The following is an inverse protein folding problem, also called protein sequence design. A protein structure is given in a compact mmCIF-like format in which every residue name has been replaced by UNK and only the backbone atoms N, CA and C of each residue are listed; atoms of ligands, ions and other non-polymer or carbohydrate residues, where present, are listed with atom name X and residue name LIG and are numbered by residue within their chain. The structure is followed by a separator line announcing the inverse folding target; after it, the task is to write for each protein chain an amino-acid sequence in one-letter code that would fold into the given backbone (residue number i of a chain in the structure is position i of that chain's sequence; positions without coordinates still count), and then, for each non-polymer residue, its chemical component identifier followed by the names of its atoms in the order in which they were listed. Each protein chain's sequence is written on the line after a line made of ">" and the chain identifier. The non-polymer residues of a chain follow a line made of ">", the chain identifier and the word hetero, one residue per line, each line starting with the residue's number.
data_IF_160490518123
#
_entry.id   IF_160490518123
#
_cell.length_a   1.000
_cell.length_b   1.000
_cell.length_c   1.000
_cell.angle_alpha   90.00
_cell.angle_beta   90.00
_cell.angle_gamma   90.00
#
_symmetry.space_group_name_H-M   'P 1'
#
loop_
_entity.id
_entity.type
_entity.pdbx_description
1 polymer ?
#
# COMPACT_ATOMS: atom_id res chain seq x y z
N UNK A 1 19.00 -66.52 -15.45
CA UNK A 1 18.26 -65.20 -15.62
C UNK A 1 17.27 -65.29 -16.94
N UNK A 2 17.73 -65.76 -18.03
CA UNK A 2 17.62 -65.89 -19.18
C UNK A 2 16.40 -67.09 -19.32
N UNK A 3 16.97 -68.05 -18.78
CA UNK A 3 15.92 -69.49 -18.36
C UNK A 3 14.67 -69.29 -17.48
N UNK A 4 14.62 -68.38 -16.57
CA UNK A 4 13.61 -68.11 -15.60
C UNK A 4 12.67 -67.28 -16.71
N UNK A 5 12.79 -65.88 -17.74
CA UNK A 5 12.01 -65.75 -18.22
C UNK A 5 11.72 -66.15 -19.98
N UNK A 6 12.35 -66.92 -19.83
CA UNK A 6 11.82 -68.12 -20.92
C UNK A 6 10.45 -68.93 -20.27
N UNK A 7 10.99 -69.69 -19.23
CA UNK A 7 10.01 -70.55 -18.34
C UNK A 7 8.69 -69.22 -17.82
N UNK A 8 8.37 -68.49 -17.74
CA UNK A 8 7.31 -67.31 -17.20
C UNK A 8 6.54 -67.20 -18.86
N UNK A 9 7.62 -66.84 -19.83
CA UNK A 9 6.62 -66.76 -21.01
C UNK A 9 6.00 -68.06 -21.87
N UNK A 10 6.83 -69.20 -21.47
CA UNK A 10 6.02 -70.51 -21.91
C UNK A 10 4.92 -70.81 -21.05
N UNK A 11 5.02 -69.95 -19.90
CA UNK A 11 3.29 -70.38 -18.70
C UNK A 11 2.70 -70.01 -19.28
N UNK A 12 2.89 -68.41 -19.83
CA UNK A 12 1.63 -67.52 -19.89
C UNK A 12 1.33 -67.75 -21.18
N UNK A 13 2.23 -68.61 -22.17
CA UNK A 13 1.21 -68.67 -23.65
C UNK A 13 0.93 -69.63 -24.00
N UNK A 14 1.24 -71.17 -22.06
CA UNK A 14 0.90 -72.27 -22.83
C UNK A 14 -0.73 -72.59 -22.97
N UNK A 15 -1.98 -71.61 -22.25
CA UNK A 15 -3.06 -72.21 -22.02
C UNK A 15 -3.80 -71.30 -23.60
N UNK A 16 -3.22 -70.37 -24.38
CA UNK A 16 -3.05 -70.10 -25.23
C UNK A 16 -2.68 -70.96 -26.82
N UNK A 17 -1.78 -71.90 -26.73
CA UNK A 17 -1.38 -72.19 -27.35
C UNK A 17 -2.05 -74.44 -27.34
N UNK A 18 -2.27 -74.89 -26.29
CA UNK A 18 -3.38 -75.67 -26.12
C UNK A 18 -4.53 -75.33 -26.11
N UNK A 19 -5.34 -74.53 -26.54
CA UNK A 19 -6.68 -73.96 -26.79
C UNK A 19 -7.57 -73.75 -25.78
N UNK A 20 -6.80 -73.67 -24.71
CA UNK A 20 -7.78 -73.58 -22.97
C UNK A 20 -8.14 -71.98 -23.42
N UNK A 21 -7.61 -71.30 -23.77
CA UNK A 21 -7.98 -69.48 -24.50
C UNK A 21 -7.80 -69.29 -25.38
N UNK A 22 -8.85 -68.36 -26.08
CA UNK A 22 -8.46 -67.66 -27.51
C UNK A 22 -7.37 -66.36 -27.41
N UNK A 23 -7.17 -66.09 -28.51
CA UNK A 23 -5.76 -65.38 -28.73
C UNK A 23 -6.75 -63.89 -28.11
N UNK A 24 -8.32 -63.81 -28.74
CA UNK A 24 -8.91 -62.48 -28.06
C UNK A 24 -8.97 -62.40 -26.52
N UNK A 25 -9.09 -63.45 -25.54
CA UNK A 25 -9.21 -63.52 -24.56
C UNK A 25 -8.11 -63.06 -23.95
N UNK A 26 -6.99 -63.50 -24.67
CA UNK A 26 -5.23 -63.38 -24.12
C UNK A 26 -5.10 -61.73 -24.13
N UNK A 27 -5.06 -61.06 -25.52
CA UNK A 27 -4.97 -59.77 -25.23
C UNK A 27 -6.31 -59.12 -24.57
N UNK A 28 -7.08 -59.32 -24.39
CA UNK A 28 -8.48 -58.48 -23.45
C UNK A 28 -7.19 -58.57 -21.94
N UNK A 29 -7.16 -59.64 -21.74
CA UNK A 29 -6.67 -59.69 -20.02
C UNK A 29 -5.01 -58.74 -19.85
N UNK A 30 -4.56 -58.88 -20.93
CA UNK A 30 -3.34 -58.15 -21.27
C UNK A 30 -3.17 -56.77 -21.31
N UNK A 31 -4.60 -55.75 -21.88
CA UNK A 31 -4.48 -54.70 -22.00
C UNK A 31 -5.41 -54.05 -20.65
N UNK A 32 -6.24 -55.09 -19.96
CA UNK A 32 -6.69 -54.83 -18.53
C UNK A 32 -5.90 -54.94 -17.53
N UNK A 33 -4.64 -55.76 -18.07
CA UNK A 33 -3.09 -55.48 -16.96
C UNK A 33 -2.83 -54.57 -16.98
N UNK A 34 -2.60 -53.51 -17.88
CA UNK A 34 -1.49 -52.78 -18.27
C UNK A 34 -2.26 -51.63 -18.21
N UNK A 35 -3.96 -51.41 -18.31
CA UNK A 35 -4.46 -50.42 -18.04
C UNK A 35 -4.76 -50.02 -16.42
N UNK A 36 -4.98 -51.28 -15.84
CA UNK A 36 -4.98 -50.88 -14.59
C UNK A 36 -3.54 -50.32 -13.64
N UNK A 37 -2.59 -51.12 -14.32
CA UNK A 37 -0.98 -50.36 -14.22
C UNK A 37 -1.14 -49.09 -14.85
N UNK A 38 -1.54 -48.55 -15.28
CA UNK A 38 -1.00 -46.94 -16.34
C UNK A 38 -2.26 -46.47 -15.18
N UNK A 39 -3.62 -46.44 -14.58
CA UNK A 39 -4.82 -46.17 -14.26
C UNK A 39 -3.52 -46.00 -12.36
N UNK A 40 -3.03 -46.95 -11.74
CA UNK A 40 -2.69 -46.94 -10.72
C UNK A 40 -1.15 -45.98 -10.90
N UNK A 41 -0.42 -46.00 -11.58
CA UNK A 41 0.81 -45.04 -11.63
C UNK A 41 0.21 -44.14 -11.74
N UNK A 42 -1.06 -43.26 -12.54
CA UNK A 42 -1.47 -42.20 -12.61
C UNK A 42 -1.74 -41.91 -11.46
N UNK A 43 -2.64 -42.55 -10.62
CA UNK A 43 -3.41 -41.97 -9.28
C UNK A 43 -2.25 -41.91 -8.35
N UNK A 44 -1.73 -42.96 -8.30
CA UNK A 44 -0.34 -42.86 -7.56
C UNK A 44 0.67 -41.70 -7.57
N UNK A 45 0.62 -41.29 -8.84
CA UNK A 45 1.24 -39.86 -9.11
C UNK A 45 0.45 -38.36 -8.64
N UNK A 46 -0.72 -38.80 -8.74
CA UNK A 46 -1.49 -37.70 -8.40
C UNK A 46 -1.89 -37.07 -6.91
N UNK A 47 -1.85 -38.40 -6.22
CA UNK A 47 -1.83 -38.39 -4.66
C UNK A 47 -1.06 -38.13 -3.98
N UNK A 48 0.59 -38.17 -4.34
CA UNK A 48 1.85 -37.77 -4.16
C UNK A 48 2.13 -36.41 -4.48
N UNK A 49 1.44 -36.08 -5.56
CA UNK A 49 1.15 -34.90 -5.53
C UNK A 49 0.34 -33.55 -5.26
N UNK A 50 -0.77 -34.10 -4.84
CA UNK A 50 -1.28 -32.99 -3.68
C UNK A 50 -0.80 -33.24 -2.58
N UNK A 51 -0.49 -34.33 -1.54
CA UNK A 51 -0.10 -34.58 -0.81
C UNK A 51 1.18 -33.84 -0.05
N UNK A 52 1.55 -33.56 -1.29
CA UNK A 52 2.90 -32.28 -1.59
C UNK A 52 2.27 -31.07 -0.89
N UNK A 53 1.36 -30.69 -2.11
CA UNK A 53 0.34 -29.24 -1.97
C UNK A 53 0.44 -28.74 -1.30
N UNK A 54 -0.82 -30.20 -0.54
CA UNK A 54 -1.18 -29.87 1.03
C UNK A 54 -0.42 -29.52 2.44
N UNK A 55 0.89 -30.85 2.27
CA UNK A 55 1.73 -30.12 3.15
C UNK A 55 2.60 -28.70 2.81
N UNK A 56 2.45 -27.95 1.80
CA UNK A 56 3.31 -26.54 1.47
C UNK A 56 1.61 -25.57 2.06
N UNK A 57 0.73 -25.81 1.71
CA UNK A 57 -0.43 -25.11 2.49
C UNK A 57 -0.35 -24.85 3.84
N UNK A 58 -0.52 -26.60 4.71
CA UNK A 58 -0.31 -26.75 5.73
C UNK A 58 0.42 -25.93 6.52
N UNK A 59 1.97 -25.96 5.82
CA UNK A 59 3.26 -25.06 6.42
C UNK A 59 2.70 -23.72 6.31
N UNK A 60 2.43 -22.84 5.40
CA UNK A 60 1.53 -21.64 5.27
C UNK A 60 0.58 -21.27 6.11
N UNK A 61 -0.55 -22.21 6.61
CA UNK A 61 -1.15 -22.25 7.73
C UNK A 61 -0.56 -21.76 8.72
N UNK A 62 0.50 -22.97 9.31
CA UNK A 62 1.01 -22.72 10.27
C UNK A 62 1.70 -21.50 10.86
N UNK A 63 2.48 -20.82 9.61
CA UNK A 63 3.51 -19.75 9.15
C UNK A 63 1.92 -18.62 10.00
N UNK A 64 0.71 -18.46 9.28
CA UNK A 64 0.06 -17.48 9.46
C UNK A 64 -0.89 -17.78 11.11
N UNK A 65 -1.25 -19.00 11.68
CA UNK A 65 -1.39 -19.26 12.45
C UNK A 65 -0.35 -18.97 13.81
N UNK A 66 0.85 -18.74 13.40
CA UNK A 66 2.17 -18.46 14.34
C UNK A 66 2.05 -16.70 14.43
N UNK A 67 1.43 -16.41 13.39
CA UNK A 67 1.80 -14.74 13.17
C UNK A 67 1.39 -14.03 15.29
N UNK A 68 1.75 -13.78 15.17
CA UNK A 68 1.77 -12.68 16.89
C UNK A 68 0.91 -11.35 16.52
N UNK A 69 -0.10 -10.83 17.15
CA UNK A 69 -0.96 -9.41 17.17
C UNK A 69 0.47 -8.79 17.03
N UNK A 70 0.61 -7.56 16.04
CA UNK A 70 1.88 -6.26 16.53
C UNK A 70 0.93 -5.66 17.53
N UNK A 71 1.87 -5.58 18.67
CA UNK A 71 1.50 -4.93 19.88
C UNK A 71 0.77 -2.96 19.35
N UNK A 72 -0.33 -3.21 20.26
CA UNK A 72 -1.02 -1.94 19.77
C UNK A 72 -1.45 -1.44 18.13
N UNK A 73 -1.87 -3.10 17.34
CA UNK A 73 -2.37 -3.07 16.03
C UNK A 73 -3.77 -2.15 15.93
N UNK A 74 -4.67 -3.19 16.78
CA UNK A 74 -6.24 -2.96 17.58
C UNK A 74 -6.39 -1.36 18.34
N UNK A 75 -5.33 -0.83 18.77
CA UNK A 75 -5.54 0.21 19.47
C UNK A 75 -6.50 1.64 18.53
N UNK A 76 -7.09 1.95 18.99
CA UNK A 76 -8.30 2.99 18.25
C UNK A 76 -7.26 4.33 18.21
N UNK A 77 -7.38 5.40 17.44
CA UNK A 77 -7.07 6.99 17.90
C UNK A 77 -7.82 7.35 18.72
N UNK A 78 -7.41 8.33 19.40
CA UNK A 78 -7.54 9.30 20.63
C UNK A 78 -8.71 10.04 19.96
N UNK A 79 -9.80 10.41 20.61
CA UNK A 79 -11.00 10.89 20.07
C UNK A 79 -10.45 12.57 19.66
N UNK A 80 -9.56 12.94 20.73
CA UNK A 80 -9.08 14.59 20.66
C UNK A 80 -7.41 14.37 20.47
N UNK A 81 -6.82 15.13 19.30
CA UNK A 81 -5.73 14.50 19.26
C UNK A 81 -4.96 16.09 19.74
N UNK A 82 -3.51 15.67 19.92
CA UNK A 82 -2.84 16.21 21.11
C UNK A 82 -2.23 17.31 19.66
N UNK A 83 -2.34 18.82 20.41
CA UNK A 83 -1.80 19.70 19.37
C UNK A 83 -0.38 19.58 19.17
N UNK A 84 0.37 19.91 17.86
CA UNK A 84 1.56 19.78 17.62
C UNK A 84 2.40 21.34 16.90
N UNK A 85 2.75 22.03 17.95
CA UNK A 85 3.78 23.20 17.92
C UNK A 85 4.77 23.03 17.01
N UNK A 86 5.61 22.03 17.31
CA UNK A 86 6.67 21.82 16.61
C UNK A 86 6.98 20.41 16.57
N UNK A 87 7.45 19.55 15.35
CA UNK A 87 8.06 18.67 15.03
C UNK A 87 9.18 18.61 14.40
N UNK A 88 9.96 17.65 15.45
CA UNK A 88 11.98 18.10 14.80
C UNK A 88 11.95 16.38 14.26
N UNK A 89 12.88 16.15 13.50
CA UNK A 89 14.01 15.05 13.17
C UNK A 89 15.36 15.73 13.81
N UNK A 90 16.05 14.75 14.61
CA UNK A 90 17.40 15.05 15.40
C UNK A 90 18.03 13.94 14.34
N UNK A 91 19.32 14.14 13.96
CA UNK A 91 20.02 13.09 13.37
C UNK A 91 19.14 11.70 13.06
N UNK A 92 18.07 11.53 12.52
CA UNK A 92 17.39 10.31 12.26
C UNK A 92 18.15 9.47 11.35
N UNK A 93 18.07 7.81 11.74
CA UNK A 93 18.66 7.05 10.70
C UNK A 93 17.84 6.33 10.89
N UNK A 94 17.12 5.25 9.62
CA UNK A 94 16.67 4.40 9.47
C UNK A 94 17.23 3.74 8.41
N UNK A 95 16.88 1.83 8.83
CA UNK A 95 16.86 0.84 7.68
C UNK A 95 15.71 0.29 8.15
N UNK A 96 15.10 -0.57 6.54
CA UNK A 96 14.44 -1.43 7.22
C UNK A 96 14.77 -2.61 7.67
N UNK A 97 13.97 -3.57 8.33
CA UNK A 97 14.38 -4.72 8.73
C UNK A 97 15.28 -5.51 7.54
N UNK A 98 14.36 -6.22 6.79
CA UNK A 98 15.16 -6.59 5.88
C UNK A 98 16.28 -6.37 4.84
N UNK A 99 16.69 -5.18 5.47
CA UNK A 99 17.79 -4.38 4.45
C UNK A 99 19.05 -4.08 5.34
N UNK A 100 20.12 -3.86 4.75
CA UNK A 100 21.30 -3.58 5.61
C UNK A 100 21.27 -2.06 4.71
N UNK A 101 21.13 -1.36 3.72
CA UNK A 101 21.40 0.12 3.60
C UNK A 101 20.74 0.59 4.58
N UNK A 102 21.09 1.99 5.10
CA UNK A 102 19.96 3.08 5.51
C UNK A 102 19.81 3.76 4.28
N UNK A 103 17.97 4.10 4.44
CA UNK A 103 17.51 4.98 3.68
C UNK A 103 17.54 6.19 4.46
N UNK A 104 17.49 6.56 5.31
CA UNK A 104 17.69 7.66 6.26
C UNK A 104 18.86 7.59 7.22
N UNK A 105 19.46 8.73 6.61
CA UNK A 105 20.82 8.79 7.25
C UNK A 105 21.64 10.32 7.77
N UNK A 106 21.25 10.32 8.96
CA UNK A 106 21.28 11.97 9.68
C UNK A 106 20.60 12.32 9.46
N UNK A 107 19.35 12.27 8.72
CA UNK A 107 18.12 12.99 8.69
C UNK A 107 17.83 14.32 9.73
N UNK A 108 17.40 15.37 9.37
CA UNK A 108 17.41 16.37 10.41
C UNK A 108 16.93 17.51 9.93
N UNK A 109 15.78 17.62 10.16
CA UNK A 109 14.90 18.81 10.22
C UNK A 109 13.87 19.19 11.09
N UNK A 110 12.49 20.34 11.04
CA UNK A 110 12.01 20.93 11.71
C UNK A 110 10.35 21.54 10.97
N UNK A 111 9.73 21.30 11.68
CA UNK A 111 8.14 21.52 10.83
C UNK A 111 7.49 22.58 12.33
N UNK A 112 6.75 23.88 11.81
CA UNK A 112 6.35 24.18 12.64
C UNK A 112 4.56 24.72 12.29
N UNK A 113 3.63 24.48 13.45
CA UNK A 113 2.52 24.43 13.23
C UNK A 113 1.91 25.41 12.12
N UNK A 114 0.97 25.33 11.48
CA UNK A 114 -0.11 25.98 10.25
C UNK A 114 0.66 25.79 9.43
N UNK A 115 2.06 25.15 9.21
CA UNK A 115 2.91 25.61 7.60
C UNK A 115 2.71 24.53 6.79
N UNK A 116 2.73 24.73 5.36
CA UNK A 116 3.09 24.11 4.98
C UNK A 116 4.45 23.28 3.71
N UNK A 117 4.51 21.95 3.75
CA UNK A 117 5.86 21.67 3.77
C UNK A 117 5.70 21.14 2.16
N UNK A 118 6.61 20.89 1.43
CA UNK A 118 7.10 20.12 0.55
C UNK A 118 8.16 19.15 0.57
N UNK A 119 8.16 18.14 0.08
CA UNK A 119 9.09 17.29 0.79
C UNK A 119 9.67 16.78 -0.95
N UNK A 120 10.76 17.16 -1.51
CA UNK A 120 11.29 17.04 -2.75
C UNK A 120 12.39 16.08 -2.92
N UNK A 121 12.41 15.25 -3.88
CA UNK A 121 13.86 14.76 -4.29
C UNK A 121 13.37 13.30 -5.20
N UNK A 122 14.34 12.47 -5.28
CA UNK A 122 14.35 11.23 -6.24
C UNK A 122 13.68 9.87 -5.84
N UNK A 123 13.20 8.89 -6.35
CA UNK A 123 12.98 8.12 -5.88
C UNK A 123 13.73 7.91 -5.29
N UNK A 124 13.35 6.51 -3.36
CA UNK A 124 13.62 5.62 -3.05
C UNK A 124 14.86 7.07 -1.84
N UNK A 125 14.83 8.63 -2.15
CA UNK A 125 15.33 9.39 -1.44
C UNK A 125 15.11 9.31 0.05
N UNK A 126 13.70 8.40 0.45
CA UNK A 126 12.96 8.25 2.05
C UNK A 126 11.82 9.13 2.00
N UNK A 127 11.49 9.58 1.00
CA UNK A 127 10.20 10.25 1.08
C UNK A 127 9.01 9.61 2.00
N UNK A 128 8.68 8.77 1.13
CA UNK A 128 7.75 8.18 2.17
C UNK A 128 8.08 7.10 3.33
N UNK A 129 9.45 7.15 3.63
CA UNK A 129 9.93 6.51 4.72
C UNK A 129 9.74 7.27 6.05
N UNK A 130 10.08 8.88 5.72
CA UNK A 130 9.56 9.69 7.06
C UNK A 130 8.20 9.64 7.23
N UNK A 131 7.36 9.57 6.22
CA UNK A 131 5.75 9.63 6.95
C UNK A 131 5.71 7.96 7.74
N UNK A 132 6.48 7.24 7.60
CA UNK A 132 6.09 5.72 8.39
C UNK A 132 6.37 5.72 9.61
N UNK A 133 7.72 6.67 9.79
CA UNK A 133 8.19 6.80 10.97
C UNK A 133 7.47 7.97 12.00
N UNK A 134 6.66 8.39 11.17
CA UNK A 134 5.37 9.64 11.28
C UNK A 134 4.89 8.90 12.46
N UNK A 135 3.89 8.01 11.30
CA UNK A 135 2.77 7.11 11.79
C UNK A 135 3.13 5.88 12.69
N UNK A 136 3.82 5.89 13.51
CA UNK A 136 4.94 4.42 14.34
C UNK A 136 4.89 3.51 13.58
N UNK A 137 4.91 3.39 12.19
CA UNK A 137 4.45 1.94 11.63
C UNK A 137 6.10 1.55 11.82
N UNK A 138 7.35 1.98 12.21
CA UNK A 138 8.87 1.12 12.61
C UNK A 138 8.94 2.46 13.45
N UNK A 139 9.14 1.58 14.87
CA UNK A 139 9.34 2.26 15.76
C UNK A 139 11.08 1.96 16.00
N UNK A 140 11.82 1.15 15.51
CA UNK A 140 13.20 1.01 15.46
C UNK A 140 14.11 2.41 14.30
N UNK A 141 14.45 2.96 15.11
CA UNK A 141 15.24 4.01 14.59
C UNK A 141 16.53 4.89 14.98
N UNK A 142 17.32 4.92 14.80
CA UNK A 142 18.24 5.53 15.74
C UNK A 142 18.27 7.05 15.27
N UNK A 143 18.00 8.10 16.24
CA UNK A 143 18.44 9.20 17.14
C UNK A 143 16.71 10.07 17.66
N UNK A 144 16.41 11.01 17.32
CA UNK A 144 15.24 11.28 17.95
C UNK A 144 14.08 11.79 16.62
N UNK A 145 12.93 11.77 16.82
CA UNK A 145 11.73 12.79 16.48
C UNK A 145 10.85 13.03 17.64
N UNK A 146 10.92 14.38 17.24
CA UNK A 146 10.46 15.20 18.96
C UNK A 146 9.14 15.42 18.44
N UNK A 147 8.08 15.54 19.19
CA UNK A 147 6.63 16.40 19.15
C UNK A 147 6.97 16.94 20.46
N UNK A 148 6.66 18.62 20.15
CA UNK A 148 6.77 19.47 21.23
C UNK A 148 7.42 19.56 22.17
N UNK A 149 9.10 18.66 21.58
CA UNK A 149 10.16 18.40 22.61
C UNK A 149 9.72 16.79 23.55
N UNK A 150 9.06 16.10 23.10
CA UNK A 150 8.73 15.17 23.38
C UNK A 150 9.26 13.69 22.60
N UNK A 151 9.81 12.90 22.84
CA UNK A 151 10.09 11.61 21.55
C UNK A 151 8.40 11.07 21.54
N UNK A 152 8.64 10.61 20.33
CA UNK A 152 7.62 9.84 19.34
C UNK A 152 7.30 8.53 19.90
N UNK A 153 8.31 7.82 21.01
CA UNK A 153 8.00 6.61 21.17
C UNK A 153 7.54 6.49 22.33
N UNK A 154 7.64 7.69 22.97
CA UNK A 154 7.10 7.76 24.57
C UNK A 154 5.51 8.30 24.51
N UNK A 155 4.79 8.53 23.55
CA UNK A 155 3.30 9.06 23.19
C UNK A 155 2.99 6.99 22.76
N UNK A 156 1.17 7.53 23.59
CA UNK A 156 0.35 6.22 23.21
C UNK A 156 0.03 5.61 21.46
N UNK A 157 0.02 4.03 20.87
CA UNK A 157 -0.02 4.49 19.97
C UNK A 157 -1.61 4.84 19.63
N UNK A 158 -2.60 5.24 20.55
CA UNK A 158 -3.63 5.93 20.02
C UNK A 158 -3.50 7.91 19.87
N UNK A 159 -2.61 7.77 20.52
CA UNK A 159 -2.25 9.86 20.21
C UNK A 159 -1.54 9.71 19.18
N UNK A 160 -0.34 8.80 18.63
CA UNK A 160 0.50 8.41 17.48
C UNK A 160 -0.65 8.51 16.34
N UNK A 161 -1.93 7.67 16.39
CA UNK A 161 -2.52 7.54 15.47
C UNK A 161 -3.31 8.53 15.27
N UNK A 162 -4.14 9.88 16.38
CA UNK A 162 -4.58 10.95 16.14
C UNK A 162 -4.40 11.62 15.77
N UNK A 163 -2.54 11.79 15.80
CA UNK A 163 -1.56 12.96 15.67
C UNK A 163 -1.33 13.45 13.65
N UNK A 164 -1.73 12.07 12.98
CA UNK A 164 -1.30 12.28 11.59
C UNK A 164 -2.56 11.47 11.06
N UNK A 165 -2.91 12.52 9.49
CA UNK A 165 -3.72 11.90 8.61
C UNK A 165 -3.52 11.94 7.20
N UNK A 166 -2.95 10.74 6.95
CA UNK A 166 -2.06 10.75 5.48
C UNK A 166 -2.63 9.72 4.59
N UNK A 167 -2.57 10.42 3.25
CA UNK A 167 -2.69 9.89 2.42
C UNK A 167 -1.59 9.69 1.59
N UNK A 168 -1.61 8.03 1.06
CA UNK A 168 -0.70 7.25 0.66
C UNK A 168 -0.50 7.03 -0.85
N UNK A 169 0.48 7.08 -1.63
CA UNK A 169 0.42 6.99 -2.97
C UNK A 169 -0.66 5.80 -3.04
N UNK A 170 -0.40 4.65 -2.47
CA UNK A 170 -0.95 3.73 -2.18
C UNK A 170 -2.59 3.06 -1.53
N UNK A 171 -3.27 3.98 -1.88
CA UNK A 171 -4.19 4.12 -1.06
C UNK A 171 -5.37 2.85 -0.93
N UNK A 172 -5.65 2.80 0.33
CA UNK A 172 -6.78 1.35 0.62
C UNK A 172 -7.78 2.13 0.16
N UNK A 173 -8.50 1.20 -1.15
CA UNK A 173 -10.21 1.13 -1.13
C UNK A 173 -10.91 -0.09 -0.85
N UNK A 174 -12.00 0.53 0.33
CA UNK A 174 -12.74 0.06 0.56
C UNK A 174 -14.00 -0.25 0.16
N UNK A 175 -14.34 -1.32 -0.61
CA UNK A 175 -15.39 -1.90 -1.12
C UNK A 175 -17.38 -1.47 -0.07
N UNK A 176 -17.21 -0.80 0.38
CA UNK A 176 -18.64 0.08 1.25
C UNK A 176 -19.05 1.16 0.61
N UNK A 177 -19.66 1.74 1.22
CA UNK A 177 -20.20 3.26 1.32
C UNK A 177 -19.62 3.90 0.89
N UNK A 178 -19.72 5.31 -0.33
CA UNK A 178 -19.03 6.28 -0.57
C UNK A 178 -18.59 6.99 0.57
N UNK A 179 -20.11 7.09 1.57
CA UNK A 179 -20.06 8.02 2.71
C UNK A 179 -19.45 7.35 4.34
N UNK A 180 -19.30 6.43 4.31
CA UNK A 180 -18.93 4.80 5.25
C UNK A 180 -17.34 5.59 5.09
N UNK A 181 -16.60 5.14 3.44
CA UNK A 181 -15.46 5.66 3.07
C UNK A 181 -14.47 6.37 3.26
N UNK A 182 -15.25 7.83 3.59
CA UNK A 182 -15.22 9.14 3.86
C UNK A 182 -14.87 8.73 5.11
N UNK A 183 -15.99 8.72 6.22
CA UNK A 183 -16.40 8.56 7.71
C UNK A 183 -14.86 7.88 8.20
N UNK A 184 -14.31 7.01 7.51
CA UNK A 184 -13.15 6.68 7.71
C UNK A 184 -12.17 7.36 8.87
N UNK A 185 -12.26 8.42 8.12
CA UNK A 185 -11.21 9.84 8.44
C UNK A 185 -11.23 9.98 9.85
N UNK A 186 -12.67 9.93 10.36
CA UNK A 186 -12.89 10.16 11.99
C UNK A 186 -14.23 9.55 12.03
N UNK A 187 -14.32 8.45 12.56
CA UNK A 187 -15.19 7.31 13.06
C UNK A 187 -15.84 8.17 13.67
N UNK A 188 -15.85 9.59 15.07
CA UNK A 188 -16.21 9.85 16.02
C UNK A 188 -17.26 10.73 15.63
N UNK A 189 -16.95 11.67 14.41
CA UNK A 189 -17.48 13.02 13.80
C UNK A 189 -18.36 12.11 12.44
N UNK A 190 -19.74 12.80 12.90
CA UNK A 190 -20.53 12.53 11.80
C UNK A 190 -21.06 13.94 11.11
N UNK A 191 -21.97 13.55 10.24
CA UNK A 191 -22.47 14.93 9.13
C UNK A 191 -21.23 15.83 8.29
N UNK A 192 -19.72 15.38 8.08
CA UNK A 192 -19.00 16.21 7.32
C UNK A 192 -18.64 15.25 6.20
N UNK A 193 -19.17 13.97 6.08
CA UNK A 193 -18.72 13.35 4.50
C UNK A 193 -19.08 14.32 3.49
N UNK A 194 -20.14 14.69 3.54
CA UNK A 194 -20.90 15.40 2.39
C UNK A 194 -19.67 17.12 1.47
N UNK A 195 -19.57 17.49 2.91
CA UNK A 195 -18.64 18.86 2.56
C UNK A 195 -16.84 18.24 2.62
N UNK A 196 -16.33 17.12 3.22
CA UNK A 196 -15.78 16.88 2.68
C UNK A 196 -15.34 16.05 1.17
N UNK A 197 -16.61 15.43 0.93
CA UNK A 197 -16.85 15.17 -0.85
C UNK A 197 -16.48 16.17 -1.40
N UNK A 198 -17.30 16.86 -1.30
CA UNK A 198 -17.67 18.59 -1.77
C UNK A 198 -15.97 19.24 -2.02
N UNK A 199 -15.62 19.26 -1.09
CA UNK A 199 -14.02 20.06 -1.26
C UNK A 199 -13.06 18.59 -1.61
N UNK A 200 -13.25 18.18 -2.01
CA UNK A 200 -12.37 16.83 -2.75
C UNK A 200 -12.79 16.49 -4.18
N UNK A 201 -13.51 17.47 -4.44
CA UNK A 201 -14.08 17.61 -5.63
C UNK A 201 -14.94 16.06 -6.08
N UNK A 202 -15.90 15.67 -5.29
CA UNK A 202 -16.44 14.22 -5.65
C UNK A 202 -18.08 14.69 -6.25
N UNK A 203 -18.14 15.64 -6.36
CA UNK A 203 -19.85 15.84 -6.61
C UNK A 203 -20.40 15.67 -7.86
N UNK A 204 -19.43 15.28 -8.81
CA UNK A 204 -19.77 15.12 -10.12
C UNK A 204 -20.03 13.53 -10.13
N UNK A 205 -18.92 13.07 -9.34
CA UNK A 205 -18.87 11.56 -8.88
C UNK A 205 -19.88 10.99 -8.52
N UNK A 206 -20.62 11.56 -7.28
CA UNK A 206 -21.73 11.21 -7.03
C UNK A 206 -22.95 11.58 -7.11
N UNK A 207 -23.32 12.46 -8.29
CA UNK A 207 -24.61 12.72 -9.10
C UNK A 207 -25.07 11.71 -9.98
N UNK A 208 -23.53 10.91 -10.78
CA UNK A 208 -23.45 9.69 -11.08
C UNK A 208 -23.76 8.58 -10.66
N UNK A 209 -23.87 8.57 -10.08
CA UNK A 209 -24.24 6.87 -8.54
C UNK A 209 -25.65 7.32 -7.85
N UNK A 210 -26.00 5.92 -8.28
CA UNK A 210 -27.68 5.46 -8.49
C UNK A 210 -28.17 6.16 -7.32
N UNK A 211 -27.53 5.91 -5.98
CA UNK A 211 -27.56 6.40 -4.64
C UNK A 211 -27.04 7.43 -3.45
N UNK A 212 -26.76 8.56 -4.71
CA UNK A 212 -25.35 9.41 -4.80
C UNK A 212 -24.12 8.81 -3.44
N UNK A 213 -24.25 9.75 -2.34
CA UNK A 213 -23.46 9.39 -1.19
C UNK A 213 -23.24 8.21 -0.63
N UNK A 214 -24.44 7.60 -0.91
CA UNK A 214 -24.83 6.37 -0.04
C UNK A 214 -24.80 5.36 -0.84
N UNK A 215 -24.53 5.41 -2.19
CA UNK A 215 -24.05 4.25 -3.18
C UNK A 215 -22.70 3.39 -2.50
N UNK A 216 -22.69 1.75 -2.38
CA UNK A 216 -22.00 0.62 -2.47
C UNK A 216 -20.47 0.76 -3.60
N UNK A 217 -19.76 1.08 -2.99
CA UNK A 217 -18.58 1.65 -3.81
C UNK A 217 -17.58 0.07 -4.34
N UNK A 218 -17.62 0.04 -5.52
CA UNK A 218 -16.67 -1.37 -6.16
C UNK A 218 -17.99 -2.81 -6.66
N UNK A 219 -17.52 -3.73 -6.78
CA UNK A 219 -18.58 -4.96 -7.81
C UNK A 219 -18.49 -6.11 -6.77
N UNK A 220 -17.88 -5.91 -5.44
CA UNK A 220 -17.79 -7.22 -5.00
C UNK A 220 -19.23 -7.50 -4.29
N UNK A 221 -20.59 -5.86 -3.95
CA UNK A 221 -21.66 -6.10 -3.48
C UNK A 221 -22.54 -5.78 -5.13
N UNK A 222 -23.79 -6.64 -4.80
CA UNK A 222 -24.60 -7.05 -5.89
C UNK A 222 -24.96 -5.68 -6.26
N UNK A 223 -25.34 -4.41 -5.47
CA UNK A 223 -25.80 -3.10 -6.24
C UNK A 223 -24.46 -1.87 -6.38
N UNK A 224 -22.98 -2.76 -6.12
CA UNK A 224 -22.06 -1.84 -6.08
C UNK A 224 -21.85 -1.16 -7.31
N UNK A 225 -21.51 0.34 -7.25
CA UNK A 225 -20.80 0.82 -8.35
C UNK A 225 -19.18 0.95 -8.32
N UNK A 226 -18.62 1.05 -9.11
CA UNK A 226 -17.30 1.40 -9.30
C UNK A 226 -16.91 2.81 -9.76
N UNK A 227 -15.99 3.11 -9.52
CA UNK A 227 -15.35 4.64 -9.56
C UNK A 227 -13.87 4.46 -10.31
N UNK A 228 -14.09 5.87 -10.98
CA UNK A 228 -12.69 5.87 -11.57
C UNK A 228 -11.32 5.96 -10.66
N UNK A 229 -9.81 5.23 -11.26
CA UNK A 229 -8.93 5.83 -10.06
C UNK A 229 -8.71 6.70 -9.24
N UNK A 230 -8.69 8.34 -10.11
CA UNK A 230 -8.58 9.84 -9.97
C UNK A 230 -9.77 9.46 -8.76
N UNK A 231 -11.27 9.62 -8.93
CA UNK A 231 -12.13 9.55 -8.06
C UNK A 231 -11.94 8.65 -6.69
N UNK A 232 -10.97 7.51 -6.82
CA UNK A 232 -10.68 6.50 -5.47
C UNK A 232 -9.66 7.65 -4.67
N UNK A 233 -8.96 8.17 -5.57
CA UNK A 233 -7.73 8.61 -5.06
C UNK A 233 -8.42 10.40 -4.33
N UNK A 234 -9.55 10.51 -4.69
CA UNK A 234 -10.31 11.63 -4.22
C UNK A 234 -10.98 11.38 -2.74
N UNK A 235 -11.87 9.86 -2.88
CA UNK A 235 -12.17 9.52 -1.41
C UNK A 235 -11.34 9.40 -0.46
N UNK A 236 -9.64 9.35 -1.04
CA UNK A 236 -8.68 8.98 -0.08
C UNK A 236 -8.57 10.38 0.48
N UNK A 237 -8.10 11.60 -0.50
CA UNK A 237 -8.34 12.94 0.25
C UNK A 237 -9.44 13.46 1.17
N UNK A 238 -10.84 12.94 1.20
CA UNK A 238 -11.58 13.06 1.89
C UNK A 238 -11.93 12.63 3.03
N UNK A 239 -11.51 11.25 3.06
CA UNK A 239 -10.86 10.71 4.43
C UNK A 239 -10.07 12.11 5.06
N UNK A 240 -9.13 11.96 4.34
CA UNK A 240 -7.90 12.94 5.50
C UNK A 240 -8.90 14.33 5.42
N UNK A 241 -9.91 15.06 4.64
CA UNK A 241 -10.61 16.00 5.52
C UNK A 241 -11.60 15.83 6.53
N UNK A 242 -11.99 14.75 6.87
CA UNK A 242 -12.79 14.18 8.05
C UNK A 242 -11.92 14.32 9.38
N UNK A 243 -10.63 13.83 9.37
CA UNK A 243 -9.73 13.56 10.05
C UNK A 243 -9.68 14.94 11.35
N UNK A 244 -9.63 15.39 12.01
CA UNK A 244 -9.21 16.14 13.07
C UNK A 244 -7.16 16.31 13.31
N UNK A 245 -6.67 15.47 12.92
CA UNK A 245 -5.27 15.27 13.27
C UNK A 245 -4.45 16.51 12.49
N UNK A 246 -3.91 17.50 14.03
CA UNK A 246 -3.09 18.43 13.43
C UNK A 246 -2.04 18.34 12.48
N UNK A 247 -1.64 17.10 11.86
CA UNK A 247 -0.92 17.38 11.12
C UNK A 247 -1.46 16.29 9.87
N UNK A 248 -1.62 16.58 8.90
CA UNK A 248 -1.73 16.02 7.28
C UNK A 248 -0.73 15.95 6.65
N UNK A 249 -0.67 14.68 5.76
CA UNK A 249 0.53 14.28 5.03
C UNK A 249 -0.16 13.67 4.03
N UNK A 250 0.37 14.07 2.40
CA UNK A 250 -0.09 13.91 1.20
C UNK A 250 0.65 13.08 0.64
N UNK A 251 0.95 11.69 0.46
CA UNK A 251 1.85 11.10 -0.67
C UNK A 251 1.63 10.95 -1.49
N UNK A 252 1.80 11.85 -2.84
CA UNK A 252 1.33 11.67 -4.11
C UNK A 252 0.07 11.98 -4.51
N UNK A 253 -0.90 12.81 -4.09
CA UNK A 253 -2.33 12.58 -3.93
C UNK A 253 -2.86 13.18 -5.42
N UNK A 254 -1.98 13.72 -6.16
CA UNK A 254 -2.39 13.68 -7.76
C UNK A 254 -1.86 12.71 -8.83
N UNK A 255 -1.29 11.21 -8.21
CA UNK A 255 -0.34 10.64 -9.31
C UNK A 255 -2.05 10.17 -10.16
N UNK A 256 -2.72 9.42 -9.75
CA UNK A 256 -3.83 9.20 -10.84
C UNK A 256 -4.84 10.35 -11.24
N UNK A 257 -4.54 11.54 -10.94
CA UNK A 257 -5.68 12.98 -11.80
C UNK A 257 -4.42 12.82 -12.93
N UNK A 258 -5.82 13.39 -14.01
CA UNK A 258 -5.14 14.20 -14.95
C UNK A 258 -4.87 16.05 -14.99
N UNK A 259 -3.87 16.13 -15.69
CA UNK A 259 -3.51 17.79 -15.36
C UNK A 259 -4.61 18.77 -14.93
N UNK A 260 -5.97 18.69 -15.88
CA UNK A 260 -6.54 19.81 -15.27
C UNK A 260 -7.42 19.15 -14.04
N UNK A 261 -7.95 18.18 -13.16
CA UNK A 261 -8.16 17.77 -12.20
C UNK A 261 -7.11 18.01 -11.51
N UNK A 262 -6.12 17.97 -11.67
CA UNK A 262 -4.84 18.16 -10.60
C UNK A 262 -4.75 19.69 -10.58
N UNK A 263 -4.49 20.40 -11.54
CA UNK A 263 -4.75 21.86 -11.27
C UNK A 263 -6.16 22.73 -10.42
N UNK A 264 -7.35 21.89 -10.77
CA UNK A 264 -8.41 21.88 -9.79
C UNK A 264 -8.30 21.87 -8.57
N UNK A 265 -7.94 20.71 -8.07
CA UNK A 265 -7.80 20.24 -6.44
C UNK A 265 -6.57 21.21 -5.97
N UNK A 266 -5.40 21.67 -6.86
CA UNK A 266 -4.49 22.68 -6.43
C UNK A 266 -5.32 24.05 -6.25
N UNK A 267 -6.35 24.27 -6.51
CA UNK A 267 -6.54 25.54 -6.74
C UNK A 267 -7.58 25.76 -5.06
N UNK A 268 -8.05 24.80 -5.36
CA UNK A 268 -8.97 24.11 -4.07
C UNK A 268 -8.26 24.05 -2.37
N UNK A 269 -6.92 23.91 -2.81
CA UNK A 269 -5.90 23.58 -1.61
C UNK A 269 -5.67 24.34 -0.67
N UNK A 270 -5.74 25.37 -0.75
CA UNK A 270 -5.60 26.52 0.25
C UNK A 270 -6.80 26.43 1.16
N UNK A 271 -7.91 25.90 0.69
CA UNK A 271 -9.26 25.55 1.50
C UNK A 271 -8.82 24.63 2.29
N UNK A 272 -8.45 23.31 1.31
CA UNK A 272 -8.12 22.09 2.24
C UNK A 272 -7.14 22.35 3.34
N UNK A 273 -6.41 23.54 3.01
CA UNK A 273 -5.26 23.23 3.75
C UNK A 273 -5.41 24.13 5.50
N UNK A 274 -6.61 24.33 5.69
CA UNK A 274 -6.81 25.61 6.52
C UNK A 274 -6.46 25.60 8.04
N UNK A 275 -5.52 26.10 8.82
CA UNK A 275 -5.54 26.45 10.05
C UNK A 275 -4.19 24.93 10.59
N UNK A 276 -4.45 23.89 9.53
CA UNK A 276 -3.29 22.64 10.11
C UNK A 276 -2.29 22.71 8.99
N UNK A 277 -0.70 21.99 9.76
CA UNK A 277 0.23 21.61 9.50
C UNK A 277 0.17 20.51 7.87
N UNK A 278 0.58 21.32 7.09
CA UNK A 278 0.68 20.20 5.79
C UNK A 278 1.62 19.37 4.99
N UNK A 279 2.09 18.78 4.76
CA UNK A 279 2.86 18.16 4.33
C UNK A 279 2.81 17.23 2.95
N UNK A 280 3.40 17.62 1.99
CA UNK A 280 2.92 17.67 0.70
C UNK A 280 4.29 16.62 -0.28
N UNK A 281 3.90 15.16 0.04
CA UNK A 281 5.46 14.47 -1.06
C UNK A 281 4.90 14.46 -2.31
N UNK A 282 5.55 15.38 -2.91
CA UNK A 282 5.43 15.23 -4.40
C UNK A 282 6.88 15.04 -5.56
N UNK A 283 6.59 14.14 -6.67
CA UNK A 283 7.31 14.19 -8.11
C UNK A 283 6.78 15.48 -8.93
N UNK A 284 6.03 16.20 -8.84
CA UNK A 284 5.24 16.99 -9.56
C UNK A 284 5.68 18.24 -8.87
N UNK A 285 7.04 18.64 -9.15
CA UNK A 285 7.01 19.87 -8.81
C UNK A 285 6.02 21.26 -9.02
N UNK A 286 5.22 21.11 -9.54
CA UNK A 286 4.13 22.31 -10.09
C UNK A 286 3.43 22.57 -8.48
N UNK A 287 3.67 21.31 -7.63
CA UNK A 287 2.62 21.76 -6.04
C UNK A 287 3.62 22.36 -5.53
N UNK A 288 4.78 22.19 -5.53
CA UNK A 288 5.82 22.86 -4.20
C UNK A 288 5.89 23.97 -4.35
N UNK A 289 5.24 24.66 -5.07
CA UNK A 289 4.46 26.50 -5.16
C UNK A 289 3.60 26.57 -4.13
N UNK A 290 2.72 25.68 -3.65
CA UNK A 290 1.61 25.51 -2.66
C UNK A 290 2.83 25.78 -1.19
N UNK A 291 3.75 25.28 -1.25
CA UNK A 291 4.43 25.32 0.34
C UNK A 291 5.39 26.70 0.43
N UNK A 292 5.12 26.89 1.84
CA UNK A 292 5.52 27.84 2.92
C UNK A 292 7.32 27.57 3.01
N UNK A 293 7.43 26.14 2.90
CA UNK A 293 8.88 25.68 2.71
C UNK A 293 9.00 24.77 1.80
N UNK A 294 9.80 24.59 1.01
CA UNK A 294 10.37 22.86 0.36
C UNK A 294 11.99 22.39 0.75
N UNK A 295 11.53 21.09 1.35
CA UNK A 295 13.00 20.52 2.08
C UNK A 295 13.17 19.50 0.54
N UNK A 296 14.56 19.65 -0.09
CA UNK A 296 15.40 18.47 -0.69
C UNK A 296 15.79 17.60 -0.26
N UNK A 297 15.13 16.01 -0.26
CA UNK A 297 15.45 15.17 0.16
C UNK A 297 16.66 14.65 -1.04
N UNK A 298 17.90 14.30 -0.57
CA UNK A 298 18.60 13.43 -1.51
C UNK A 298 19.45 12.59 -0.30
N UNK A 299 19.48 11.55 -0.86
CA UNK A 299 20.34 9.97 -0.05
C UNK A 299 20.37 10.09 1.73
N UNK A 300 18.84 10.36 1.95
CA UNK A 300 18.42 10.10 3.22
C UNK A 300 18.42 11.68 3.84
N UNK A 301 19.15 12.56 3.53
CA UNK A 301 19.17 13.97 4.19
C UNK A 301 18.72 15.26 3.42
N UNK A 302 17.97 16.03 3.94
CA UNK A 302 17.97 17.17 3.92
C UNK A 302 18.83 18.02 2.91
N UNK A 303 18.97 18.17 1.68
CA UNK A 303 20.28 19.27 1.16
C UNK A 303 20.00 20.27 0.85
N UNK A 304 18.72 20.89 0.46
CA UNK A 304 18.25 21.94 0.14
C UNK A 304 17.21 22.24 1.36
N UNK A 305 17.18 23.38 1.32
CA UNK A 305 15.76 24.23 2.20
C UNK A 305 15.26 25.62 1.74
N UNK A 306 14.28 25.72 1.61
CA UNK A 306 13.74 27.58 1.26
C UNK A 306 12.60 27.15 0.90
N UNK A 307 11.59 28.40 0.46
CA UNK A 307 10.75 28.79 -0.41
C UNK A 307 11.36 28.60 -2.33
N UNK A 308 10.35 28.25 -3.03
CA UNK A 308 10.53 27.98 -4.50
C UNK A 308 11.45 28.69 -4.99
N UNK A 309 11.10 30.09 -4.82
CA UNK A 309 11.97 31.21 -5.90
C UNK A 309 13.65 31.34 -4.97
N UNK A 310 13.38 30.84 -3.51
CA UNK A 310 14.66 31.40 -3.26
C UNK A 310 15.91 30.05 -3.53
N UNK A 311 15.49 28.54 -3.86
CA UNK A 311 15.74 27.15 -4.15
C UNK A 311 16.00 27.47 -5.45
N UNK A 312 15.27 28.53 -6.35
CA UNK A 312 15.61 28.36 -7.79
C UNK A 312 16.77 29.21 -8.39
N UNK A 313 16.90 30.67 -7.36
CA UNK A 313 17.76 31.40 -7.56
C UNK A 313 19.12 31.06 -6.76
N UNK A 314 19.11 30.07 -5.56
CA UNK A 314 20.42 29.20 -5.68
C UNK A 314 20.84 28.15 -7.27
N UNK A 315 20.01 28.03 -7.82
CA UNK A 315 20.50 27.24 -9.09
C UNK A 315 21.09 25.54 -8.65
N UNK A 316 20.42 25.30 -7.38
CA UNK A 316 21.16 24.35 -7.04
C UNK A 316 19.80 22.75 -7.30
N UNK A 317 20.18 21.56 -6.81
CA UNK A 317 19.50 20.17 -7.21
C UNK A 317 17.74 20.92 -7.49
N UNK A 318 17.27 21.58 -6.36
CA UNK A 318 15.77 21.88 -6.63
C UNK A 318 15.35 22.50 -8.17
N UNK A 319 16.54 23.51 -8.40
CA UNK A 319 16.36 24.27 -9.85
C UNK A 319 16.26 23.05 -10.97
N UNK A 320 17.38 22.29 -10.79
CA UNK A 320 17.78 21.26 -11.12
C UNK A 320 16.51 20.27 -12.29
N UNK A 321 15.87 19.65 -10.95
CA UNK A 321 14.72 18.93 -10.92
C UNK A 321 13.40 19.59 -11.62
N UNK A 322 13.59 20.94 -11.07
CA UNK A 322 12.22 22.15 -11.83
C UNK A 322 12.46 21.96 -13.08
N UNK A 323 13.52 22.52 -13.57
CA UNK A 323 13.99 22.97 -15.18
C UNK A 323 13.46 21.81 -16.12
N UNK A 324 13.67 20.38 -15.49
CA UNK A 324 14.13 19.79 -16.39
C UNK A 324 12.47 18.97 -16.31
N UNK A 325 11.49 19.04 -15.34
CA UNK A 325 10.32 18.98 -15.60
C UNK A 325 9.09 20.30 -16.19
N UNK A 326 9.84 20.99 -16.52
CA UNK A 326 9.54 22.27 -16.65
C UNK A 326 9.60 22.09 -18.54
N UNK A 327 10.57 21.25 -18.84
CA UNK A 327 10.99 20.64 -20.59
C UNK A 327 10.39 19.90 -21.02
N UNK A 328 9.43 19.10 -20.34
CA UNK A 328 9.02 17.63 -20.42
C UNK A 328 7.18 18.41 -20.70
N UNK A 329 6.93 19.18 -20.24
CA UNK A 329 5.63 20.27 -20.48
C UNK A 329 5.28 21.35 -21.43
N UNK A 330 6.37 21.56 -22.28
CA UNK A 330 6.49 22.70 -23.35
C UNK A 330 6.33 21.80 -24.83
#
# INVERSE_FOLDING_TARGET
>A
DRRQRQMCIRDRIGPVVHGQMTAGMFMGIISAVFGMIQKLGFQMSRSLENISRVGEYMKDLTAFVSLSEEKDALTEPDAEPIAIDLLEFRNVRFRYPSGDRYILDGLSFKLEAGRHYAFVGKNGAGKTTITKLLTGLYPEYEGEILINGTELREYSAGAVKAMFSVVYQDFAKYYIGMKDNIALGNIHIKGKEREAAHLAGLDEAIDRLRDGIDTPLGKIQKDGQDISGGQWQRVAIARSLVSQAPVRILDEPTSALDPISESLLYSEFEKLMDGKTTVFISHRLGSTKLADEILVIDAGKVTERGTHEALMAQKGRYAEMFETQREWYQ
#
